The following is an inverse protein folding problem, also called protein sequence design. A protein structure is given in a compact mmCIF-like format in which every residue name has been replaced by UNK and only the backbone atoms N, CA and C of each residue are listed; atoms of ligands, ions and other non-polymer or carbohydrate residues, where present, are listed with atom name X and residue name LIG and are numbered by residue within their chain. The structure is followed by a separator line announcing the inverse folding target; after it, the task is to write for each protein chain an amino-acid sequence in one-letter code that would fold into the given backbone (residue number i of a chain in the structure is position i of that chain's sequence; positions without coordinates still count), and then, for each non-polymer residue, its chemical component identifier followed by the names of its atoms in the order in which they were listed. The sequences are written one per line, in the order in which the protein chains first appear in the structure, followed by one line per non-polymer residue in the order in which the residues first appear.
data_IF_326018852549
#
_entry.id   IF_326018852549
#
_cell.length_a   1.000
_cell.length_b   1.000
_cell.length_c   1.000
_cell.angle_alpha   90.00
_cell.angle_beta   90.00
_cell.angle_gamma   90.00
#
_symmetry.space_group_name_H-M   'P 1'
#
loop_
_entity.id
_entity.type
_entity.pdbx_description
1 polymer ?
#
# COMPACT_ATOMS: atom_id res chain seq x y z
N UNK A 1 -2.97 -13.74 -5.02
CA UNK A 1 -3.46 -12.20 -6.48
C UNK A 1 -2.33 -11.11 -6.25
N UNK A 2 -2.44 -10.69 -7.60
CA UNK A 2 -1.62 -9.30 -7.79
C UNK A 2 -2.35 -7.76 -7.36
N UNK A 3 -3.51 -7.83 -7.40
CA UNK A 3 -4.85 -6.78 -7.54
C UNK A 3 -5.28 -6.52 -6.35
N UNK A 4 -5.35 -5.55 -5.44
CA UNK A 4 -5.83 -5.50 -4.28
C UNK A 4 -6.89 -4.29 -4.34
N UNK A 5 -8.96 -4.48 -4.06
CA UNK A 5 -9.44 -3.32 -4.19
C UNK A 5 -9.46 -2.60 -2.70
N UNK A 6 -8.79 -1.56 -3.10
CA UNK A 6 -8.98 -0.75 -1.77
C UNK A 6 -10.49 0.06 -1.85
N UNK A 7 -11.26 0.22 -0.59
CA UNK A 7 -12.62 1.21 -0.48
C UNK A 7 -11.80 1.86 0.71
N UNK A 8 -11.63 3.19 0.50
CA UNK A 8 -11.24 4.18 1.52
C UNK A 8 -11.87 4.76 2.42
N UNK A 9 -12.20 4.77 4.06
CA UNK A 9 -13.36 5.12 4.27
C UNK A 9 -12.98 7.04 4.44
N UNK A 10 -14.33 7.40 4.85
CA UNK A 10 -14.74 8.83 4.84
C UNK A 10 -15.35 9.12 3.83
N UNK A 11 -15.89 10.17 3.22
CA UNK A 11 -16.88 10.81 2.44
C UNK A 11 -16.55 12.04 1.88
N UNK A 12 -16.55 11.62 0.30
CA UNK A 12 -16.95 10.40 -0.48
C UNK A 12 -16.11 9.56 -0.55
N UNK A 13 -16.53 8.11 -0.18
CA UNK A 13 -15.63 6.95 -0.42
C UNK A 13 -15.39 6.44 -1.69
N UNK A 14 -13.81 6.26 -1.77
CA UNK A 14 -13.37 6.16 -3.32
C UNK A 14 -12.93 4.28 -3.37
N UNK A 15 -12.76 3.85 -4.44
CA UNK A 15 -12.45 2.65 -4.31
C UNK A 15 -11.12 2.58 -5.23
N UNK A 16 -10.14 1.91 -5.22
CA UNK A 16 -9.01 1.79 -5.81
C UNK A 16 -7.94 0.07 -5.95
N UNK A 17 -7.56 0.44 -7.07
CA UNK A 17 -7.12 -1.15 -7.56
C UNK A 17 -5.52 -0.88 -7.35
N UNK A 18 -5.09 -1.53 -6.34
CA UNK A 18 -3.28 -1.26 -5.91
C UNK A 18 -2.91 -2.93 -6.61
N UNK A 19 -1.79 -3.01 -6.15
CA UNK A 19 -0.99 -4.30 -5.95
C UNK A 19 -0.76 -4.49 -4.77
N UNK A 20 -0.71 -5.44 -4.11
CA UNK A 20 -0.10 -5.78 -2.56
C UNK A 20 0.85 -7.26 -2.69
N UNK A 21 1.23 -7.17 -1.30
CA UNK A 21 2.36 -7.93 -0.95
C UNK A 21 1.60 -8.54 0.70
N UNK A 22 1.12 -9.63 0.41
CA UNK A 22 1.10 -9.96 1.91
C UNK A 22 2.29 -10.31 2.45
N UNK A 23 2.37 -10.30 3.98
CA UNK A 23 3.54 -10.47 4.97
C UNK A 23 2.68 -11.16 6.37
N UNK A 24 3.52 -11.42 7.60
CA UNK A 24 3.04 -11.93 8.60
C UNK A 24 2.16 -10.96 9.42
N UNK A 25 2.58 -9.46 8.80
CA UNK A 25 2.20 -8.32 10.14
C UNK A 25 0.58 -8.08 9.49
N UNK A 26 0.80 -8.39 8.02
CA UNK A 26 -0.71 -8.03 7.58
C UNK A 26 -0.34 -7.56 5.78
N UNK A 27 -0.87 -6.53 5.36
CA UNK A 27 -0.85 -6.88 3.78
C UNK A 27 -0.12 -5.25 3.53
N UNK A 28 0.91 -5.03 2.75
CA UNK A 28 1.56 -4.02 2.53
C UNK A 28 0.99 -3.53 1.28
N UNK A 29 1.03 -2.21 0.68
CA UNK A 29 0.47 -1.54 -0.40
C UNK A 29 1.54 -0.69 -0.17
N UNK A 30 1.98 -0.31 -1.24
CA UNK A 30 3.06 0.77 -1.79
C UNK A 30 2.31 1.66 -2.67
N UNK A 31 3.33 3.22 -2.69
CA UNK A 31 2.85 3.87 -3.94
C UNK A 31 4.16 5.42 -3.71
N UNK A 32 3.86 5.51 -5.10
CA UNK A 32 5.33 6.57 -5.63
C UNK A 32 5.28 7.42 -4.37
N UNK A 33 6.37 8.75 -4.12
CA UNK A 33 5.87 9.74 -3.61
C UNK A 33 5.08 10.91 -4.04
N UNK A 34 4.03 11.16 -3.13
CA UNK A 34 3.41 12.51 -3.44
C UNK A 34 2.39 11.71 -4.41
N UNK A 35 2.44 10.52 -4.46
CA UNK A 35 1.19 9.53 -5.60
C UNK A 35 0.04 9.23 -4.14
N UNK A 36 -1.06 9.00 -5.42
CA UNK A 36 -2.29 8.18 -4.69
C UNK A 36 -2.79 9.05 -3.88
N UNK A 37 -4.00 9.38 -4.44
CA UNK A 37 -5.37 10.22 -3.11
C UNK A 37 -5.58 9.31 -1.83
N UNK A 38 -5.56 7.68 -1.67
CA UNK A 38 -5.96 7.32 -1.14
C UNK A 38 -4.77 7.18 0.10
N UNK A 39 -3.67 7.45 0.02
CA UNK A 39 -2.76 8.17 0.94
C UNK A 39 -2.41 9.11 1.22
N UNK A 40 -2.94 10.12 0.71
CA UNK A 40 -3.06 11.68 1.41
C UNK A 40 -4.76 11.34 2.38
N UNK A 41 -5.75 10.51 2.07
CA UNK A 41 -6.75 10.18 3.13
C UNK A 41 -6.40 9.26 4.25
N UNK A 42 -5.44 8.59 4.02
CA UNK A 42 -4.63 7.72 5.41
C UNK A 42 -3.67 8.87 6.10
N UNK A 43 -3.06 10.03 5.67
CA UNK A 43 -2.35 11.00 6.17
C UNK A 43 -3.14 12.06 7.09
N UNK A 44 -4.85 12.08 6.75
CA UNK A 44 -5.62 12.98 6.92
C UNK A 44 -6.68 12.24 8.02
N UNK A 45 -6.16 11.11 8.03
CA UNK A 45 -6.58 10.32 9.47
C UNK A 45 -7.75 9.41 9.26
N UNK A 46 -7.87 9.05 8.04
CA UNK A 46 -9.34 8.28 7.02
C UNK A 46 -8.17 6.91 7.19
N UNK A 47 -8.06 6.07 8.32
CA UNK A 47 -7.06 5.48 8.17
C UNK A 47 -8.14 3.80 7.97
N UNK A 48 -9.24 4.14 8.23
CA UNK A 48 -9.85 2.62 7.88
C UNK A 48 -10.49 3.04 7.00
N UNK A 49 -10.44 1.40 5.99
CA UNK A 49 -10.96 0.91 4.99
C UNK A 49 -11.40 -0.69 4.68
N UNK A 50 -11.57 -1.00 3.39
CA UNK A 50 -11.80 -2.60 3.25
C UNK A 50 -11.23 -2.83 1.89
N UNK A 51 -10.25 -4.25 2.34
CA UNK A 51 -9.35 -4.74 1.16
C UNK A 51 -10.55 -5.91 0.74
N UNK A 52 -10.34 -5.90 -0.68
CA UNK A 52 -10.84 -7.01 -1.15
C UNK A 52 -9.96 -7.64 -2.16
N UNK A 53 -9.52 -9.41 -1.69
CA UNK A 53 -8.78 -10.01 -2.23
C UNK A 53 -9.43 -11.32 -2.62
N UNK A 54 -9.54 -11.69 -3.71
CA UNK A 54 -10.46 -12.66 -4.29
C UNK A 54 -11.70 -12.24 -4.06
N UNK A 55 -12.93 -13.39 -3.90
CA UNK A 55 -14.24 -13.28 -3.25
C UNK A 55 -14.35 -12.63 -1.51
N UNK A 56 -13.09 -12.47 -0.75
CA UNK A 56 -13.06 -12.17 0.51
C UNK A 56 -12.87 -10.67 0.81
N UNK A 57 -13.74 -9.83 1.55
CA UNK A 57 -13.60 -8.01 1.92
C UNK A 57 -13.12 -8.44 3.54
N UNK A 58 -12.27 -7.37 3.72
CA UNK A 58 -11.62 -7.42 5.14
C UNK A 58 -11.92 -6.18 5.49
N UNK A 59 -12.31 -6.03 6.63
CA UNK A 59 -12.09 -4.42 7.60
C UNK A 59 -10.48 -4.34 7.88
N UNK A 60 -10.18 -2.95 7.71
CA UNK A 60 -8.91 -3.11 8.12
C UNK A 60 -8.44 -1.72 8.03
N UNK A 61 -7.36 -1.11 8.89
CA UNK A 61 -6.96 0.05 8.84
C UNK A 61 -4.90 0.30 8.00
N UNK A 62 -5.53 1.24 8.44
CA UNK A 62 -3.68 1.87 7.30
C UNK A 62 -2.67 2.32 8.42
N UNK A 63 -1.39 1.72 8.29
CA UNK A 63 -0.75 2.71 9.23
C UNK A 63 0.17 2.78 7.99
N UNK A 64 1.21 4.42 8.16
CA UNK A 64 2.17 4.32 7.33
C UNK A 64 3.36 4.10 7.90
N UNK A 65 4.07 3.57 7.27
CA UNK A 65 5.31 3.32 7.89
C UNK A 65 6.62 3.70 6.86
N UNK A 66 7.20 4.63 7.89
CA UNK A 66 7.78 6.09 7.45
C UNK A 66 9.68 5.13 7.92
N UNK A 67 10.66 6.55 6.95
CA UNK A 67 12.31 6.20 7.62
C UNK A 67 12.46 4.73 7.39
N UNK A 68 13.51 3.88 7.59
CA UNK A 68 14.15 2.77 7.17
C UNK A 68 13.37 1.18 7.46
N UNK A 69 12.39 1.44 8.20
CA UNK A 69 11.43 0.49 8.30
C UNK A 69 10.72 0.12 7.27
N UNK A 70 10.56 0.81 6.27
CA UNK A 70 9.76 0.74 4.86
C UNK A 70 10.73 -0.26 3.89
N UNK A 71 12.19 -0.29 4.24
CA UNK A 71 13.35 -1.56 3.30
C UNK A 71 12.78 -2.83 2.84
N UNK A 72 12.29 -3.43 4.52
CA UNK A 72 12.58 -4.47 4.76
C UNK A 72 10.82 -5.54 3.44
N UNK A 73 10.43 -3.77 3.80
CA UNK A 73 8.55 -4.61 3.26
C UNK A 73 8.61 -4.12 1.87
N UNK A 74 9.55 -3.15 1.49
CA UNK A 74 9.99 -2.48 -0.15
C UNK A 74 10.86 -4.13 -0.35
N UNK A 75 11.54 -4.42 -0.18
CA UNK A 75 12.48 -5.45 -0.49
C UNK A 75 11.60 -6.96 -1.05
N UNK A 76 10.10 -7.25 -0.09
CA UNK A 76 9.17 -8.04 0.08
C UNK A 76 8.43 -8.07 -1.85
N UNK A 77 8.22 -6.36 -1.72
CA UNK A 77 8.07 -6.25 -2.59
C UNK A 77 8.72 -5.91 -3.91
N UNK A 78 9.89 -5.72 -4.06
CA UNK A 78 10.98 -5.80 -5.08
C UNK A 78 10.68 -7.33 -5.42
N UNK A 79 10.55 -8.21 -4.49
CA UNK A 79 10.77 -10.08 -4.85
C UNK A 79 9.26 -10.26 -5.23
N UNK A 80 8.30 -9.64 -4.94
CA UNK A 80 6.79 -9.93 -5.41
C UNK A 80 6.56 -9.45 -7.37
N UNK A 81 7.20 -8.78 -7.47
CA UNK A 81 6.97 -7.59 -8.75
C UNK A 81 8.29 -7.44 -9.23
N UNK A 82 9.01 -7.87 -8.98
CA UNK A 82 9.84 -8.05 -10.10
C UNK A 82 10.79 -6.69 -10.21
N UNK A 83 10.78 -5.42 -9.50
CA UNK A 83 10.91 -4.24 -9.42
C UNK A 83 12.15 -3.83 -9.01
N UNK A 84 13.17 -3.24 -9.31
CA UNK A 84 14.48 -3.36 -8.68
C UNK A 84 14.60 -2.20 -7.66
N UNK A 85 14.86 -2.49 -6.74
CA UNK A 85 15.00 -1.45 -5.14
C UNK A 85 15.42 0.21 -5.77
N UNK A 86 16.30 -0.17 -6.23
CA UNK A 86 17.60 1.26 -6.60
C UNK A 86 17.62 1.57 -8.33
N UNK A 87 16.43 1.21 -9.17
CA UNK A 87 16.10 1.82 -10.36
C UNK A 87 14.97 2.31 -10.86
N UNK A 88 14.91 3.38 -10.86
CA UNK A 88 13.52 3.84 -11.73
C UNK A 88 12.63 3.21 -12.61
N UNK A 89 11.73 2.70 -12.32
CA UNK A 89 10.69 1.66 -13.40
C UNK A 89 8.99 2.33 -13.29
N UNK A 90 9.21 3.08 -14.42
CA UNK A 90 7.55 3.45 -14.67
C UNK A 90 7.58 4.91 -14.45
N UNK A 91 8.83 5.12 -13.95
CA UNK A 91 8.68 6.72 -13.04
C UNK A 91 9.97 7.13 -12.92
N UNK A 92 9.88 8.65 -12.18
CA UNK A 92 11.55 9.26 -11.76
C UNK A 92 12.12 8.69 -10.56
N UNK A 93 11.12 7.84 -10.02
CA UNK A 93 11.68 7.07 -8.13
C UNK A 93 12.38 6.01 -8.46
N UNK A 94 13.41 5.61 -7.50
CA UNK A 94 13.43 4.18 -7.52
C UNK A 94 12.22 3.71 -6.23
N UNK A 95 12.88 2.20 -6.15
CA UNK A 95 11.30 1.90 -5.42
C UNK A 95 11.81 2.30 -3.99
N UNK A 96 13.05 1.89 -3.39
CA UNK A 96 13.41 2.48 -2.30
C UNK A 96 12.88 3.81 -1.41
N UNK A 97 12.23 4.73 -2.61
CA UNK A 97 12.13 5.88 -2.25
C UNK A 97 10.49 6.08 -1.93
N UNK A 98 9.72 4.65 -2.18
CA UNK A 98 8.42 4.46 -2.40
C UNK A 98 7.46 4.59 -0.26
N UNK A 99 6.56 4.91 -0.79
CA UNK A 99 5.59 5.74 0.18
C UNK A 99 5.04 4.10 0.69
N UNK A 100 5.37 3.14 1.63
CA UNK A 100 4.53 2.07 2.31
C UNK A 100 3.59 2.64 3.23
N UNK A 101 2.34 1.67 3.17
CA UNK A 101 1.46 1.41 3.86
C UNK A 101 1.20 0.05 4.18
N UNK A 102 1.04 -0.40 5.61
CA UNK A 102 0.42 -1.62 6.40
C UNK A 102 -0.37 -1.59 6.59
N UNK A 103 -1.78 -2.79 5.80
CA UNK A 103 -3.14 -2.79 6.42
C UNK A 103 -3.14 -3.98 7.33
N UNK A 104 -3.71 -3.79 8.54
CA UNK A 104 -4.17 -4.84 9.82
C UNK A 104 -5.57 -4.33 10.12
N UNK A 105 -6.09 -5.80 10.64
CA UNK A 105 -7.66 -6.44 10.59
C UNK A 105 -8.10 -5.28 11.58
N UNK A 106 -9.25 -4.58 11.70
CA UNK A 106 -9.42 -3.86 12.66
C UNK A 106 -10.08 -4.36 13.60
#
# INVERSE_FOLDING_TARGET
GVNLLIKSGGFPPFVIYLSYVGAPEGVITATRPDGGYWAQRVRDGKTDGWLRIGDATYAMQATEIVGDARIPMLELWSGKTGMPMDRAVGGPDPLRDWEVFLWTAR
#
